data_IF_755932829627
#
_entry.id   IF_755932829627
#
_cell.length_a   1.000
_cell.length_b   1.000
_cell.length_c   1.000
_cell.angle_alpha   90.00
_cell.angle_beta   90.00
_cell.angle_gamma   90.00
#
_symmetry.space_group_name_H-M   'P 1'
#
loop_
_entity.id
_entity.type
_entity.pdbx_description
1 polymer ?
#
# COMPACT_ATOMS: atom_id res chain seq x y z
N UNK A 1 26.02 -24.60 33.83
CA UNK A 1 24.89 -23.58 33.14
C UNK A 1 24.37 -24.40 31.47
N UNK A 2 23.40 -24.47 31.46
CA UNK A 2 22.63 -25.17 30.60
C UNK A 2 22.46 -24.00 29.46
N UNK A 3 22.58 -23.98 28.29
CA UNK A 3 22.36 -23.33 26.92
C UNK A 3 21.59 -23.71 26.52
N UNK A 4 20.51 -22.82 26.51
CA UNK A 4 19.31 -23.36 25.73
C UNK A 4 19.18 -22.23 24.33
N UNK A 5 18.73 -22.90 22.98
CA UNK A 5 18.85 -21.93 21.97
C UNK A 5 18.15 -20.96 21.61
N UNK A 6 18.79 -19.54 21.60
CA UNK A 6 17.94 -18.83 21.17
C UNK A 6 16.34 -18.85 20.57
N UNK A 7 15.24 -18.05 21.01
CA UNK A 7 14.11 -18.44 20.75
C UNK A 7 14.52 -17.76 19.60
N UNK A 8 14.38 -18.37 18.11
CA UNK A 8 13.86 -17.43 16.99
C UNK A 8 12.59 -17.49 16.70
N UNK A 9 11.97 -15.84 16.74
CA UNK A 9 10.67 -16.18 15.79
C UNK A 9 10.99 -17.06 14.28
N UNK A 10 9.73 -17.40 14.07
CA UNK A 10 10.20 -18.15 12.94
C UNK A 10 9.21 -17.68 12.09
N UNK A 11 7.85 -16.72 12.02
CA UNK A 11 7.67 -16.43 11.20
C UNK A 11 7.23 -14.48 11.57
N UNK A 12 7.06 -13.55 10.83
CA UNK A 12 7.10 -12.34 11.58
C UNK A 12 5.43 -12.24 11.22
N UNK A 13 4.67 -11.77 12.11
CA UNK A 13 3.39 -11.38 12.55
C UNK A 13 3.25 -10.32 11.54
N UNK A 14 2.48 -10.49 10.46
CA UNK A 14 2.00 -9.89 9.47
C UNK A 14 0.85 -8.81 9.61
N UNK A 15 0.73 -7.51 9.48
CA UNK A 15 -0.66 -6.80 10.08
C UNK A 15 -1.33 -7.20 8.95
N UNK A 16 -2.52 -7.71 9.30
CA UNK A 16 -3.78 -7.71 8.14
C UNK A 16 -4.23 -6.11 7.44
N UNK A 17 -4.02 -5.85 6.22
CA UNK A 17 -4.36 -4.96 6.00
C UNK A 17 -5.81 -5.28 4.98
N UNK A 18 -6.41 -4.13 4.74
CA UNK A 18 -7.42 -3.94 4.18
C UNK A 18 -7.33 -5.27 2.51
N UNK A 19 -8.20 -5.68 2.78
CA UNK A 19 -8.29 -6.57 0.99
C UNK A 19 -9.65 -6.14 0.04
N UNK A 20 -9.67 -6.21 -1.03
CA UNK A 20 -10.30 -5.99 -2.13
C UNK A 20 -10.98 -4.43 -2.06
N UNK A 21 -10.10 -3.88 -1.88
CA UNK A 21 -9.99 -2.19 -2.42
C UNK A 21 -10.41 -1.52 -3.84
N UNK A 22 -9.94 -2.44 -5.09
CA UNK A 22 -9.97 -2.43 -5.95
C UNK A 22 -10.80 -1.96 -6.94
N UNK A 23 -12.51 -1.89 -6.00
CA UNK A 23 -13.47 -1.23 -6.91
C UNK A 23 -13.38 0.23 -6.29
N UNK A 24 -13.02 0.91 -5.18
CA UNK A 24 -12.51 2.19 -4.48
C UNK A 24 -11.35 2.83 -4.72
N UNK A 25 -10.45 1.74 -5.24
CA UNK A 25 -9.18 2.51 -5.72
C UNK A 25 -8.91 4.01 -6.92
N UNK A 26 -8.24 4.95 -6.20
CA UNK A 26 -7.77 5.97 -7.04
C UNK A 26 -6.70 6.11 -7.37
N UNK A 27 -5.59 6.17 -6.73
CA UNK A 27 -4.14 6.30 -6.71
C UNK A 27 -3.62 5.87 -5.21
N UNK A 28 -2.23 5.93 -5.95
CA UNK A 28 -1.23 5.69 -4.57
C UNK A 28 -0.12 6.06 -4.88
N UNK A 29 0.74 6.36 -3.84
CA UNK A 29 1.75 7.32 -3.66
C UNK A 29 2.52 6.90 -2.91
N UNK A 30 4.09 7.64 -3.01
CA UNK A 30 4.62 7.44 -1.66
C UNK A 30 5.06 8.63 -0.55
N UNK A 31 4.97 8.39 0.97
CA UNK A 31 4.80 9.46 1.34
C UNK A 31 6.71 9.30 1.88
N UNK A 32 7.64 10.29 1.36
CA UNK A 32 8.20 10.37 1.73
C UNK A 32 9.11 10.78 3.19
N UNK A 33 8.31 11.10 3.99
CA UNK A 33 8.16 11.34 5.22
C UNK A 33 8.13 10.10 6.24
N UNK A 34 7.07 9.49 6.39
CA UNK A 34 7.37 8.52 6.83
C UNK A 34 7.67 6.92 6.35
N UNK A 35 8.07 7.10 4.87
CA UNK A 35 8.35 5.92 4.16
C UNK A 35 7.66 4.82 3.76
N UNK A 36 6.21 5.30 3.73
CA UNK A 36 4.86 4.47 3.80
C UNK A 36 4.10 4.75 1.96
N UNK A 37 3.85 3.71 1.82
CA UNK A 37 2.65 3.89 0.55
C UNK A 37 1.69 4.07 0.78
N UNK A 38 1.43 4.75 0.15
CA UNK A 38 -0.03 5.36 0.66
C UNK A 38 -1.20 4.99 -0.84
N UNK A 39 -2.58 4.30 -0.30
CA UNK A 39 -3.08 3.62 -1.38
C UNK A 39 -4.45 4.54 -0.88
N UNK A 40 -5.10 5.36 -1.89
CA UNK A 40 -6.18 6.25 -1.85
C UNK A 40 -7.00 6.09 -2.46
N UNK A 41 -8.50 5.48 -1.69
CA UNK A 41 -9.78 5.28 -1.97
C UNK A 41 -10.58 5.65 -1.91
N UNK A 42 -11.99 5.91 -2.90
CA UNK A 42 -12.76 6.68 -2.63
C UNK A 42 -14.11 5.66 -2.70
N UNK A 43 -15.36 5.73 -2.37
CA UNK A 43 -16.70 5.42 -2.49
C UNK A 43 -17.72 6.16 -1.72
N UNK A 44 -18.77 6.22 -2.60
CA UNK A 44 -19.84 7.15 -2.25
C UNK A 44 -19.30 8.54 -1.59
N UNK A 45 -18.13 9.12 -2.02
CA UNK A 45 -17.60 10.33 -1.76
C UNK A 45 -16.98 10.20 -0.55
N UNK A 46 -16.84 9.30 0.12
CA UNK A 46 -16.27 8.94 1.14
C UNK A 46 -14.53 8.98 0.71
N UNK A 47 -13.67 9.47 1.24
CA UNK A 47 -12.50 9.08 0.89
C UNK A 47 -12.12 8.52 2.42
N UNK A 48 -11.11 7.73 1.88
CA UNK A 48 -10.12 6.63 3.04
C UNK A 48 -8.46 5.83 2.25
N UNK A 49 -7.82 5.71 3.08
CA UNK A 49 -6.32 5.90 2.76
C UNK A 49 -5.86 4.43 3.52
N UNK A 50 -5.14 3.73 3.06
CA UNK A 50 -4.32 2.47 3.40
C UNK A 50 -2.95 2.67 3.33
N UNK A 51 -2.11 2.69 4.64
CA UNK A 51 -0.71 2.77 4.10
C UNK A 51 -0.15 1.21 4.78
N UNK A 52 1.16 1.55 3.97
CA UNK A 52 1.79 0.15 3.74
C UNK A 52 3.19 0.64 3.65
N UNK A 53 3.54 0.28 5.18
CA UNK A 53 5.23 0.51 5.66
C UNK A 53 5.90 -0.89 5.63
N UNK A 54 5.41 -2.09 5.61
CA UNK A 54 6.36 -3.58 5.33
C UNK A 54 6.25 -3.88 3.71
N UNK A 55 6.71 -4.69 2.65
CA UNK A 55 6.29 -4.64 1.92
C UNK A 55 5.95 -6.33 2.07
N UNK A 56 6.45 -7.08 2.95
CA UNK A 56 5.72 -8.40 3.64
C UNK A 56 4.21 -8.02 3.64
N UNK A 57 3.40 -7.04 4.24
CA UNK A 57 2.17 -6.77 3.69
C UNK A 57 1.45 -7.01 2.71
N UNK A 58 2.13 -7.02 1.25
CA UNK A 58 1.46 -6.86 0.15
C UNK A 58 1.22 -8.51 -0.14
N UNK A 59 1.55 -9.70 0.44
CA UNK A 59 1.62 -10.81 0.40
C UNK A 59 0.03 -11.36 1.19
N UNK A 60 -0.47 -10.30 1.37
CA UNK A 60 -1.62 -10.57 2.27
C UNK A 60 -2.57 -9.72 0.90
N UNK A 61 -2.41 -9.07 -0.11
CA UNK A 61 -3.27 -8.77 -0.81
C UNK A 61 -4.10 -10.04 -1.78
N UNK A 62 -5.43 -9.26 -1.86
CA UNK A 62 -5.87 -10.50 -3.27
C UNK A 62 -5.31 -10.37 -4.46
N UNK A 63 -5.46 -11.55 -5.37
CA UNK A 63 -5.09 -11.15 -7.05
C UNK A 63 -5.11 -10.00 -7.54
N UNK A 64 -6.79 -9.57 -7.39
CA UNK A 64 -7.41 -8.23 -8.29
C UNK A 64 -6.38 -6.70 -7.43
N UNK A 65 -6.58 -7.05 -6.29
CA UNK A 65 -5.41 -5.83 -5.68
C UNK A 65 -4.05 -5.42 -6.12
N UNK A 66 -3.66 -6.79 -5.94
CA UNK A 66 -2.20 -6.81 -6.93
C UNK A 66 -2.07 -6.12 -8.33
N UNK A 67 -2.96 -6.80 -9.26
CA UNK A 67 -3.29 -6.11 -10.41
C UNK A 67 -3.41 -4.64 -10.57
N UNK A 68 -4.47 -4.02 -9.61
CA UNK A 68 -4.59 -2.55 -9.65
C UNK A 68 -3.74 -1.83 -9.14
N UNK A 69 -2.94 -2.06 -7.99
CA UNK A 69 -1.59 -1.39 -7.90
C UNK A 69 -0.63 -1.94 -9.00
N UNK A 70 -0.03 -2.91 -9.95
CA UNK A 70 0.69 -3.21 -11.23
C UNK A 70 0.40 -2.31 -11.84
N UNK A 71 -1.14 -2.20 -12.02
CA UNK A 71 -1.46 -1.14 -13.54
C UNK A 71 -1.44 0.11 -13.14
N UNK A 72 -1.01 0.95 -12.29
CA UNK A 72 -1.20 2.05 -11.78
C UNK A 72 0.00 2.43 -10.88
N UNK A 73 0.82 2.78 -12.10
CA UNK A 73 2.41 3.57 -11.08
C UNK A 73 1.96 4.36 -9.87
N UNK A 74 2.92 4.00 -9.09
CA UNK A 74 3.08 5.27 -7.56
C UNK A 74 3.90 6.48 -8.05
N UNK A 75 2.80 7.31 -7.58
CA UNK A 75 3.32 8.60 -7.75
C UNK A 75 4.59 9.05 -6.75
N UNK A 76 5.22 9.99 -6.76
CA UNK A 76 6.70 9.86 -6.17
C UNK A 76 6.20 11.27 -4.84
N UNK A 77 5.49 12.40 -5.91
CA UNK A 77 4.93 13.52 -5.30
C UNK A 77 4.08 14.05 -5.91
N UNK A 78 3.09 14.74 -4.44
CA UNK A 78 1.75 15.07 -5.04
C UNK A 78 1.91 16.47 -5.94
N UNK A 79 2.89 17.02 -7.10
CA UNK A 79 3.14 17.78 -7.93
C UNK A 79 3.06 16.87 -9.23
N UNK A 80 3.18 15.94 -9.44
CA UNK A 80 3.09 14.91 -9.95
C UNK A 80 2.12 14.08 -11.28
N UNK A 81 1.27 14.43 -9.87
CA UNK A 81 -0.24 13.88 -9.54
C UNK A 81 -1.30 15.45 -10.76
N UNK A 82 -0.45 16.60 -9.95
CA UNK A 82 -1.39 17.42 -10.94
C UNK A 82 -0.71 17.61 -12.37
N UNK A 83 0.22 17.30 -12.71
CA UNK A 83 0.95 17.94 -14.10
C UNK A 83 0.14 16.27 -15.06
N UNK A 84 -0.15 15.31 -14.64
CA UNK A 84 -0.83 14.30 -15.05
C UNK A 84 -2.27 14.29 -15.35
N UNK A 85 -2.93 15.00 -14.62
CA UNK A 85 -4.14 15.73 -14.35
C UNK A 85 -4.57 16.36 -15.04
N UNK A 86 -3.77 17.54 -15.27
CA UNK A 86 -3.77 18.38 -16.25
C UNK A 86 -3.73 18.19 -18.05
N UNK A 87 -2.75 17.37 -18.24
CA UNK A 87 -2.27 16.74 -19.30
C UNK A 87 -3.92 15.82 -20.36
N UNK A 88 -4.77 15.50 -19.48
CA UNK A 88 -5.62 14.97 -19.69
C UNK A 88 -6.88 15.71 -20.05
N UNK A 89 -6.95 16.99 -20.36
CA UNK A 89 -7.64 18.15 -20.88
C UNK A 89 -7.43 18.46 -22.30
#
# INVERSE_FOLDING_TARGET
MKWLPPKVMKKIPLRKIRQDFSDNFRWWYYDGRTAEAVIVLCKENTWDSVRIFDPMWLTNLSSEDVKTLYKCQIFFEIGDMEEILEDRH
#
